data_IF_590515587715
#
_entry.id   IF_590515587715
#
_cell.length_a   1.000
_cell.length_b   1.000
_cell.length_c   1.000
_cell.angle_alpha   90.00
_cell.angle_beta   90.00
_cell.angle_gamma   90.00
#
_symmetry.space_group_name_H-M   'P 1'
#
loop_
_entity.id
_entity.type
_entity.pdbx_description
1 polymer ?
#
# COMPACT_ATOMS: atom_id res chain seq x y z
N UNK A 1 -47.00 -31.01 15.47
CA UNK A 1 -45.75 -30.96 16.06
C UNK A 1 -44.82 -30.28 15.00
N UNK A 2 -44.79 -28.83 15.01
CA UNK A 2 -44.65 -28.28 13.70
C UNK A 2 -43.41 -27.11 14.52
N UNK A 3 -41.96 -27.44 14.00
CA UNK A 3 -40.69 -26.23 13.94
C UNK A 3 -41.25 -25.63 12.51
N UNK A 4 -40.96 -24.43 12.25
CA UNK A 4 -41.13 -23.29 11.61
C UNK A 4 -39.51 -22.93 11.86
N UNK A 5 -38.65 -22.87 10.91
CA UNK A 5 -37.48 -22.35 10.79
C UNK A 5 -37.70 -20.82 10.52
N UNK A 6 -37.45 -19.68 11.05
CA UNK A 6 -38.07 -18.55 10.67
C UNK A 6 -36.43 -18.27 9.62
N UNK A 7 -37.26 -17.76 8.79
CA UNK A 7 -36.40 -17.01 7.55
C UNK A 7 -35.12 -15.74 8.05
N UNK A 8 -33.53 -16.06 7.68
CA UNK A 8 -32.86 -14.93 7.80
C UNK A 8 -32.82 -13.60 6.80
N UNK A 9 -33.61 -13.11 6.75
CA UNK A 9 -33.78 -11.37 5.94
C UNK A 9 -32.90 -10.90 6.57
N UNK A 10 -31.89 -10.40 5.43
CA UNK A 10 -30.67 -9.75 5.47
C UNK A 10 -31.16 -8.08 6.21
N UNK A 11 -30.82 -7.54 7.54
CA UNK A 11 -30.96 -6.97 8.29
C UNK A 11 -29.63 -5.90 8.11
N UNK A 12 -29.94 -4.41 7.61
CA UNK A 12 -28.93 -3.78 7.88
C UNK A 12 -28.35 -3.32 8.77
N UNK A 13 -26.26 -4.29 8.69
CA UNK A 13 -25.76 -3.13 9.92
C UNK A 13 -25.85 -1.91 10.22
N UNK A 14 -26.84 -1.69 11.14
CA UNK A 14 -26.61 -0.14 11.86
C UNK A 14 -26.37 -0.34 13.51
N UNK A 15 -26.32 -1.68 13.71
CA UNK A 15 -25.60 -2.14 15.22
C UNK A 15 -24.73 -1.36 15.53
N UNK A 16 -24.39 -0.03 15.56
CA UNK A 16 -23.75 0.79 16.32
C UNK A 16 -23.79 0.36 17.87
N UNK A 17 -23.12 -0.68 18.61
CA UNK A 17 -23.09 -0.70 20.25
C UNK A 17 -23.46 0.47 20.93
N UNK A 18 -24.33 0.67 21.47
CA UNK A 18 -24.52 1.39 22.28
C UNK A 18 -24.10 1.13 23.56
N UNK A 19 -23.17 2.14 23.76
CA UNK A 19 -22.15 1.90 25.23
C UNK A 19 -23.50 1.53 26.03
N UNK A 20 -23.11 0.20 26.76
CA UNK A 20 -23.64 -0.24 27.80
C UNK A 20 -23.73 0.64 28.92
N UNK A 21 -24.73 1.32 29.40
CA UNK A 21 -24.93 2.76 30.49
C UNK A 21 -24.03 1.92 31.82
N UNK A 22 -24.69 0.49 32.14
CA UNK A 22 -23.67 0.20 32.99
C UNK A 22 -22.29 0.20 32.90
N UNK A 23 -21.70 -0.59 31.80
CA UNK A 23 -20.19 -0.89 31.53
C UNK A 23 -19.46 0.51 31.93
N UNK A 24 -20.05 1.74 31.25
CA UNK A 24 -19.27 3.17 31.63
C UNK A 24 -19.26 3.67 32.58
N UNK A 25 -20.56 3.16 33.51
CA UNK A 25 -20.39 4.06 35.01
C UNK A 25 -19.25 3.04 35.75
N UNK A 26 -19.24 1.59 35.29
CA UNK A 26 -18.76 1.10 36.50
C UNK A 26 -16.96 1.14 35.83
N UNK A 27 -16.57 1.54 34.52
CA UNK A 27 -15.36 1.70 34.33
C UNK A 27 -14.78 3.47 34.97
N UNK A 28 -16.25 4.40 35.18
CA UNK A 28 -15.69 5.16 35.70
C UNK A 28 -15.30 5.30 37.47
N UNK A 29 -16.12 4.66 37.92
CA UNK A 29 -16.25 4.15 39.69
C UNK A 29 -14.67 3.84 39.76
N UNK A 30 -13.92 2.36 39.38
CA UNK A 30 -12.64 1.70 39.11
C UNK A 30 -11.57 2.80 38.45
N UNK A 31 -12.15 3.51 37.36
CA UNK A 31 -10.84 5.15 37.24
C UNK A 31 -10.30 5.80 38.23
N UNK A 32 -11.63 6.19 38.93
CA UNK A 32 -11.27 7.30 40.09
C UNK A 32 -11.10 6.76 41.41
N UNK A 33 -11.48 5.33 41.72
CA UNK A 33 -10.91 4.47 42.63
C UNK A 33 -9.32 4.70 42.82
N UNK A 34 -8.75 4.26 41.42
CA UNK A 34 -7.32 4.23 40.98
C UNK A 34 -6.66 5.54 41.35
N UNK A 35 -7.10 6.55 41.53
CA UNK A 35 -6.71 7.72 41.46
C UNK A 35 -6.57 8.53 40.15
N UNK A 36 -7.50 8.07 39.09
CA UNK A 36 -8.03 8.71 37.83
C UNK A 36 -8.85 10.28 38.57
N UNK A 37 -8.53 11.44 37.61
CA UNK A 37 -9.40 13.09 37.76
C UNK A 37 -10.04 12.28 37.35
N UNK A 38 -11.63 13.05 38.15
CA UNK A 38 -12.68 13.19 37.40
C UNK A 38 -12.96 13.48 36.12
N UNK A 39 -14.29 13.48 34.99
CA UNK A 39 -14.20 13.84 33.95
C UNK A 39 -13.94 15.25 33.54
N UNK A 40 -13.13 15.47 33.01
CA UNK A 40 -12.90 16.79 32.45
C UNK A 40 -13.50 17.61 32.73
N UNK A 41 -13.69 19.00 32.64
CA UNK A 41 -14.67 19.83 32.55
C UNK A 41 -15.28 20.02 31.17
N UNK A 42 -16.44 20.52 30.79
CA UNK A 42 -16.64 21.33 29.63
C UNK A 42 -15.76 22.24 29.05
N UNK A 43 -15.55 23.17 30.13
CA UNK A 43 -14.96 24.35 30.02
C UNK A 43 -13.16 23.83 29.69
N UNK A 44 -12.81 22.64 29.95
CA UNK A 44 -11.45 22.07 29.52
C UNK A 44 -11.78 21.25 28.19
N UNK A 45 -12.93 20.53 27.97
CA UNK A 45 -13.30 20.26 26.61
C UNK A 45 -13.31 21.35 25.73
N UNK A 46 -13.93 22.14 25.80
CA UNK A 46 -13.91 23.50 24.72
C UNK A 46 -12.66 23.89 24.77
N UNK A 47 -11.33 24.01 25.28
CA UNK A 47 -10.18 24.22 25.29
C UNK A 47 -9.17 23.11 24.02
N UNK A 48 -9.91 21.84 23.82
CA UNK A 48 -9.29 20.98 23.31
C UNK A 48 -9.54 21.14 22.00
N UNK A 49 -8.62 21.02 21.01
CA UNK A 49 -8.42 21.32 19.48
C UNK A 49 -9.23 20.24 19.19
N UNK A 50 -10.06 20.41 17.81
CA UNK A 50 -10.66 19.25 17.27
C UNK A 50 -9.69 18.43 16.69
N UNK A 51 -9.55 17.34 16.92
CA UNK A 51 -8.44 16.62 16.38
C UNK A 51 -9.06 14.95 15.30
N UNK A 52 -10.17 15.06 15.94
CA UNK A 52 -10.68 14.00 15.38
C UNK A 52 -11.82 14.27 14.25
N UNK A 53 -11.94 14.18 12.98
CA UNK A 53 -12.98 14.93 11.81
C UNK A 53 -13.27 13.60 11.21
N UNK A 54 -14.50 13.19 11.29
CA UNK A 54 -15.28 12.19 11.12
C UNK A 54 -15.13 11.91 9.50
N UNK A 55 -15.21 10.72 8.77
CA UNK A 55 -15.28 11.14 7.18
C UNK A 55 -17.10 11.30 7.00
N UNK A 56 -17.04 12.20 6.37
CA UNK A 56 -18.61 12.51 5.61
C UNK A 56 -19.56 11.23 5.21
N UNK A 57 -20.69 11.31 5.49
CA UNK A 57 -21.67 10.53 5.14
C UNK A 57 -21.95 10.74 3.31
N UNK A 58 -22.03 9.34 2.93
CA UNK A 58 -22.53 9.52 1.15
C UNK A 58 -23.98 10.69 0.68
N UNK A 59 -25.10 11.21 2.09
CA UNK A 59 -25.92 12.36 1.45
C UNK A 59 -24.85 13.82 1.96
N UNK A 60 -23.48 13.73 2.10
CA UNK A 60 -23.25 14.95 2.87
C UNK A 60 -22.08 15.25 1.30
N UNK A 61 -22.79 15.98 0.39
CA UNK A 61 -22.39 16.01 -0.75
C UNK A 61 -20.96 16.81 -0.99
N UNK A 62 -21.36 18.26 -0.35
CA UNK A 62 -20.45 19.28 0.03
C UNK A 62 -19.24 18.90 0.49
N UNK A 63 -19.62 18.44 1.94
CA UNK A 63 -17.80 17.74 2.76
C UNK A 63 -17.34 17.43 2.05
N UNK A 64 -18.55 15.66 1.23
CA UNK A 64 -17.44 14.88 0.39
C UNK A 64 -16.51 15.40 -0.56
N UNK A 65 -16.95 16.29 -1.50
CA UNK A 65 -16.37 17.12 -2.80
C UNK A 65 -15.21 17.40 -2.17
N UNK A 66 -15.20 18.62 -1.29
CA UNK A 66 -14.27 18.88 -0.78
C UNK A 66 -13.29 18.40 -0.04
N UNK A 67 -12.88 17.17 0.54
CA UNK A 67 -12.21 16.22 1.26
C UNK A 67 -11.99 15.52 -0.26
N UNK A 68 -12.61 15.10 -1.38
CA UNK A 68 -12.21 14.77 -2.50
C UNK A 68 -10.76 15.80 -3.03
N UNK A 69 -10.96 16.82 -3.21
CA UNK A 69 -10.04 18.07 -3.90
C UNK A 69 -9.45 18.57 -3.09
N UNK A 70 -9.25 18.42 -1.68
CA UNK A 70 -8.03 18.66 -0.41
C UNK A 70 -7.45 17.35 -0.95
N UNK A 71 -7.79 16.22 -0.94
CA UNK A 71 -6.61 14.83 -0.96
C UNK A 71 -6.07 15.17 -2.33
N UNK A 72 -6.89 15.17 -3.63
CA UNK A 72 -6.46 15.01 -4.78
C UNK A 72 -5.01 16.11 -4.60
N UNK A 73 -5.62 17.33 -4.55
CA UNK A 73 -4.70 18.33 -4.37
C UNK A 73 -3.15 18.23 -3.47
N UNK A 74 -3.63 17.36 -2.16
CA UNK A 74 -2.23 16.67 -1.23
C UNK A 74 -1.40 15.75 -1.78
N UNK A 75 -2.19 14.61 -2.85
CA UNK A 75 -1.42 14.02 -3.43
C UNK A 75 -0.82 14.07 -4.67
N UNK A 76 -0.85 15.14 -4.99
CA UNK A 76 -0.25 16.43 -6.25
C UNK A 76 0.93 16.70 -5.78
N UNK A 77 0.42 17.68 -4.82
CA UNK A 77 1.55 17.94 -3.93
C UNK A 77 2.87 17.32 -3.78
N UNK A 78 2.46 15.96 -2.57
CA UNK A 78 3.37 14.67 -2.47
C UNK A 78 4.14 14.76 -4.12
N UNK A 79 3.30 14.34 -5.03
CA UNK A 79 3.88 14.00 -6.39
C UNK A 79 5.25 14.90 -6.68
N UNK A 80 4.85 16.37 -6.61
CA UNK A 80 5.66 17.38 -6.68
C UNK A 80 6.82 17.04 -5.76
N UNK A 81 7.00 16.67 -4.96
CA UNK A 81 8.25 16.74 -4.10
C UNK A 81 8.80 15.58 -4.32
N UNK A 82 8.54 14.43 -4.77
CA UNK A 82 9.31 13.63 -5.43
C UNK A 82 10.58 14.08 -6.68
N UNK A 83 11.35 13.10 -6.63
CA UNK A 83 12.38 13.25 -7.51
C UNK A 83 12.17 12.93 -9.10
N UNK A 84 12.27 13.82 -10.07
CA UNK A 84 11.69 13.70 -11.45
C UNK A 84 13.13 13.01 -12.05
N UNK A 85 13.42 12.06 -13.34
CA UNK A 85 14.30 11.55 -13.96
C UNK A 85 15.35 12.81 -14.04
N UNK A 86 15.50 13.90 -14.49
CA UNK A 86 16.22 14.84 -14.49
C UNK A 86 17.08 15.00 -12.81
N UNK A 87 16.12 15.32 -11.90
CA UNK A 87 17.01 15.13 -10.96
C UNK A 87 17.65 13.62 -10.42
N UNK A 88 17.37 12.68 -10.49
CA UNK A 88 18.14 11.43 -10.80
C UNK A 88 19.19 11.73 -10.91
N UNK A 89 18.88 12.12 -12.32
CA UNK A 89 20.58 12.26 -13.52
C UNK A 89 21.57 13.18 -12.47
N UNK A 90 21.07 14.44 -12.55
CA UNK A 90 21.79 15.52 -11.59
C UNK A 90 22.50 14.69 -10.53
N UNK A 91 21.63 14.28 -9.64
CA UNK A 91 21.89 13.45 -8.61
C UNK A 91 23.30 12.36 -8.69
N UNK A 92 22.81 11.56 -9.59
CA UNK A 92 23.81 10.79 -10.34
C UNK A 92 25.19 11.62 -9.92
N UNK A 93 25.11 12.42 -11.02
CA UNK A 93 26.17 13.09 -11.85
C UNK A 93 27.40 13.78 -10.37
N UNK A 94 26.09 14.47 -9.46
CA UNK A 94 26.96 14.76 -8.33
C UNK A 94 27.54 14.11 -7.25
N UNK A 95 27.16 12.84 -7.45
CA UNK A 95 27.66 11.83 -6.40
C UNK A 95 29.18 11.31 -7.25
N UNK A 96 29.07 11.22 -8.53
CA UNK A 96 30.18 11.27 -9.24
C UNK A 96 31.27 11.88 -9.10
N UNK A 97 31.36 12.99 -8.84
CA UNK A 97 31.76 14.82 -8.53
C UNK A 97 32.33 14.34 -7.45
N UNK A 98 31.81 13.74 -6.37
CA UNK A 98 32.24 13.90 -4.88
C UNK A 98 32.42 12.12 -4.48
N UNK A 99 32.79 11.24 -5.49
CA UNK A 99 33.66 9.63 -5.24
C UNK A 99 35.25 10.37 -4.13
N UNK A 100 35.39 9.10 -3.25
CA UNK A 100 36.29 9.33 -2.48
C UNK A 100 37.17 7.88 -3.30
N UNK A 101 38.75 8.13 -3.40
CA UNK A 101 39.20 6.97 -3.96
C UNK A 101 40.11 6.34 -2.12
N UNK A 102 40.65 4.73 -2.69
CA UNK A 102 40.53 4.35 -4.15
C UNK A 102 39.57 3.95 -4.45
N UNK A 103 39.00 3.58 -5.95
CA UNK A 103 37.86 2.59 -6.35
C UNK A 103 38.30 1.47 -6.08
N UNK A 104 37.57 0.11 -5.69
CA UNK A 104 37.99 -1.39 -5.24
C UNK A 104 37.60 -2.31 -6.07
N UNK A 105 37.66 -2.76 -7.51
CA UNK A 105 37.08 -3.79 -8.20
C UNK A 105 36.05 -2.79 -9.02
N UNK A 106 36.12 -1.46 -9.53
CA UNK A 106 35.53 -0.62 -10.40
C UNK A 106 34.20 -0.03 -9.50
N UNK A 107 34.00 -0.06 -8.19
CA UNK A 107 32.76 0.05 -7.47
C UNK A 107 33.46 1.40 -6.68
N UNK A 108 32.65 2.47 -6.96
CA UNK A 108 33.05 3.92 -6.10
C UNK A 108 32.01 4.51 -5.12
N UNK A 109 32.98 4.60 -4.29
CA UNK A 109 32.83 5.21 -2.91
C UNK A 109 32.78 6.83 -2.71
N UNK A 110 31.65 6.94 -1.73
CA UNK A 110 31.72 8.46 -0.74
C UNK A 110 31.99 8.24 0.36
N UNK A 111 33.04 8.85 1.01
CA UNK A 111 33.43 9.29 2.69
C UNK A 111 32.33 10.06 3.13
N UNK A 112 31.83 10.10 4.57
CA UNK A 112 31.21 10.92 5.05
C UNK A 112 31.26 12.56 4.83
N UNK A 113 32.37 12.77 4.81
CA UNK A 113 32.91 14.59 4.55
C UNK A 113 32.32 14.90 3.06
N UNK A 114 32.82 13.55 1.73
CA UNK A 114 32.36 13.79 0.82
C UNK A 114 30.83 13.86 0.34
N UNK A 115 30.18 13.03 1.09
CA UNK A 115 28.47 13.01 1.34
C UNK A 115 28.09 14.34 1.76
N UNK A 116 28.87 15.32 2.95
CA UNK A 116 28.28 16.19 2.92
C UNK A 116 28.47 17.29 1.69
N UNK A 117 29.54 17.23 1.31
CA UNK A 117 29.57 18.25 -0.04
C UNK A 117 28.64 18.14 -0.94
N UNK A 118 28.49 16.90 -1.51
CA UNK A 118 27.54 16.16 -2.44
C UNK A 118 26.08 17.00 -2.32
N UNK A 119 25.56 16.87 -0.67
CA UNK A 119 24.48 17.32 0.17
C UNK A 119 24.24 19.04 -0.59
N UNK A 120 25.18 19.59 -0.23
CA UNK A 120 25.31 20.88 -0.71
C UNK A 120 25.20 21.01 -2.40
N UNK A 121 25.79 20.44 -2.83
CA UNK A 121 25.30 20.84 -4.57
C UNK A 121 23.89 19.82 -5.00
N UNK A 122 23.43 19.13 -4.53
CA UNK A 122 21.98 18.29 -4.49
C UNK A 122 20.95 19.24 -4.87
N UNK A 123 20.27 18.80 -5.05
CA UNK A 123 19.04 19.65 -5.35
C UNK A 123 18.07 19.55 -4.44
N UNK A 124 17.13 20.60 -4.04
CA UNK A 124 16.48 20.76 -2.51
C UNK A 124 15.71 19.48 -2.14
N UNK A 125 15.25 18.62 -3.39
CA UNK A 125 14.33 17.55 -3.14
C UNK A 125 15.78 16.16 -2.61
N UNK A 126 16.73 16.53 -3.44
CA UNK A 126 17.69 15.21 -3.26
C UNK A 126 18.20 15.48 -1.65
N UNK A 127 18.58 16.29 -1.82
CA UNK A 127 19.40 16.88 -0.20
C UNK A 127 18.38 16.16 0.91
N UNK A 128 17.09 16.17 1.10
CA UNK A 128 16.50 15.40 1.83
C UNK A 128 16.97 13.55 2.57
N UNK A 129 17.72 13.11 0.85
CA UNK A 129 17.80 11.68 1.41
C UNK A 129 19.65 11.72 1.54
N UNK A 130 20.32 13.13 2.46
CA UNK A 130 21.51 13.06 2.69
C UNK A 130 21.44 12.98 3.94
N UNK A 131 20.99 11.99 5.22
CA UNK A 131 21.10 12.31 6.48
C UNK A 131 22.10 11.58 6.79
N UNK A 132 22.62 11.90 8.51
CA UNK A 132 23.81 10.53 8.90
C UNK A 132 23.15 9.39 9.06
N UNK A 133 21.98 9.26 9.39
CA UNK A 133 21.04 7.75 9.64
C UNK A 133 20.98 6.90 8.20
N UNK A 134 21.14 7.60 7.33
CA UNK A 134 20.77 7.45 6.10
C UNK A 134 22.22 6.55 5.65
N UNK A 135 23.45 7.56 6.28
CA UNK A 135 24.62 6.91 5.96
C UNK A 135 25.14 5.79 6.46
N UNK A 136 24.99 6.31 7.58
CA UNK A 136 25.11 5.33 8.79
C UNK A 136 24.50 3.68 7.88
N UNK A 137 23.20 3.48 7.82
CA UNK A 137 22.40 2.38 7.65
C UNK A 137 23.07 2.06 5.88
N UNK A 138 24.34 2.51 4.66
CA UNK A 138 24.47 2.02 3.93
C UNK A 138 25.95 1.75 3.92
N UNK A 139 26.42 2.00 4.64
CA UNK A 139 27.96 1.69 5.01
C UNK A 139 28.06 0.14 5.40
N UNK A 140 28.78 -0.56 4.64
CA UNK A 140 29.54 -1.89 4.58
C UNK A 140 30.01 -2.25 5.60
N UNK A 141 29.35 -3.33 6.98
CA UNK A 141 30.32 -3.74 8.10
C UNK A 141 31.72 -3.32 7.60
N UNK A 142 32.30 -4.01 6.42
CA UNK A 142 33.58 -4.72 5.86
C UNK A 142 34.53 -3.60 5.75
N UNK A 143 33.95 -2.41 5.26
CA UNK A 143 34.42 -0.96 4.60
C UNK A 143 35.53 -0.67 5.78
N UNK A 144 36.50 -0.85 5.90
CA UNK A 144 37.43 -0.20 6.94
C UNK A 144 37.69 1.22 7.01
N UNK A 145 37.15 1.96 5.56
CA UNK A 145 37.34 3.54 5.75
C UNK A 145 35.66 4.07 6.22
N UNK A 146 34.36 3.05 6.45
CA UNK A 146 33.46 3.56 6.65
C UNK A 146 33.28 4.62 5.33
N UNK A 147 33.27 4.06 4.13
CA UNK A 147 32.41 5.04 2.95
C UNK A 147 31.06 4.28 2.44
N UNK A 148 30.55 4.62 1.97
CA UNK A 148 29.19 3.96 1.65
C UNK A 148 29.49 3.87 -0.33
N UNK A 149 29.08 2.93 -0.35
CA UNK A 149 29.09 2.67 -2.57
C UNK A 149 28.26 3.73 -2.71
N UNK A 150 28.73 4.22 -3.67
CA UNK A 150 27.52 5.41 -4.37
C UNK A 150 26.44 4.62 -4.98
N UNK A 151 26.48 3.80 -5.46
CA UNK A 151 25.01 2.95 -6.59
C UNK A 151 24.39 2.48 -5.26
N UNK A 152 24.42 1.86 -4.39
CA UNK A 152 23.95 1.67 -3.11
C UNK A 152 23.58 2.71 -2.64
N UNK A 153 23.76 3.82 -2.52
CA UNK A 153 23.27 5.12 -1.85
C UNK A 153 22.20 5.52 -3.00
N UNK A 154 22.35 5.56 -4.40
CA UNK A 154 21.65 5.95 -5.53
C UNK A 154 20.74 4.74 -5.30
N UNK A 155 20.67 3.81 -5.32
CA UNK A 155 19.30 2.74 -5.87
C UNK A 155 18.33 2.76 -4.19
N UNK A 156 19.21 3.43 -3.38
CA UNK A 156 18.26 3.33 -2.08
C UNK A 156 17.28 4.88 -2.55
N UNK A 157 17.76 6.37 -2.96
CA UNK A 157 16.64 7.21 -3.32
C UNK A 157 16.30 6.58 -4.34
N UNK A 158 16.49 5.38 -5.31
CA UNK A 158 15.14 5.43 -6.15
C UNK A 158 14.34 4.46 -5.82
N UNK A 159 15.09 3.54 -4.94
CA UNK A 159 13.62 2.69 -3.74
C UNK A 159 12.57 3.77 -3.12
N UNK A 160 13.54 4.73 -2.64
CA UNK A 160 12.61 5.43 -1.96
C UNK A 160 11.57 6.75 -2.56
N UNK A 161 12.14 6.96 -3.38
CA UNK A 161 11.09 7.46 -4.77
C UNK A 161 10.47 6.54 -5.23
N UNK A 162 9.75 5.52 -5.86
CA UNK A 162 9.85 4.55 -6.32
C UNK A 162 8.50 4.15 -5.29
N UNK A 163 8.85 3.57 -4.10
CA UNK A 163 8.20 3.51 -3.00
C UNK A 163 6.87 4.91 -2.52
N UNK A 164 7.35 5.80 -2.79
CA UNK A 164 6.65 6.94 -2.54
C UNK A 164 5.53 7.65 -3.93
N UNK A 165 5.97 6.96 -4.83
CA UNK A 165 5.40 7.33 -6.36
C UNK A 165 4.23 6.10 -6.27
N UNK A 166 4.65 4.56 -5.76
CA UNK A 166 3.90 3.71 -5.56
C UNK A 166 1.93 4.55 -4.99
N UNK A 167 2.89 4.49 -4.01
CA UNK A 167 1.90 5.09 -2.59
C UNK A 167 0.64 5.92 -2.82
N UNK A 168 1.55 6.75 -3.69
CA UNK A 168 0.79 7.97 -4.02
C UNK A 168 -0.40 7.71 -5.33
N UNK A 169 0.08 6.82 -6.13
CA UNK A 169 -0.65 5.91 -7.45
C UNK A 169 -1.86 5.43 -6.54
N UNK A 170 -1.72 4.29 -5.46
CA UNK A 170 -2.45 3.42 -5.37
C UNK A 170 -3.59 4.14 -4.54
N UNK A 171 -3.03 5.65 -3.89
CA UNK A 171 -3.97 6.38 -3.00
C UNK A 171 -4.92 6.81 -3.81
N UNK A 172 -4.68 7.18 -4.89
CA UNK A 172 -5.90 7.50 -6.06
C UNK A 172 -6.93 6.81 -6.12
N UNK A 173 -6.80 5.48 -5.20
CA UNK A 173 -7.83 4.51 -5.31
C UNK A 173 -8.62 4.75 -4.18
N UNK A 174 -8.32 5.55 -3.16
CA UNK A 174 -9.29 4.73 -2.01
C UNK A 174 -9.93 6.14 -1.86
N UNK A 175 -10.90 5.96 -2.07
CA UNK A 175 -12.11 6.69 -2.12
C UNK A 175 -12.37 7.67 -1.03
N UNK A 176 -12.40 6.59 0.27
CA UNK A 176 -12.94 7.12 1.85
C UNK A 176 -12.04 8.24 2.47
N UNK A 177 -10.27 8.04 1.75
CA UNK A 177 -9.80 8.80 2.50
C UNK A 177 -9.20 7.74 3.83
N UNK A 178 -9.32 6.66 4.39
CA UNK A 178 -8.79 6.34 5.66
C UNK A 178 -7.55 5.54 4.98
N UNK A 179 -7.07 5.63 4.40
CA UNK A 179 -5.78 4.70 4.13
C UNK A 179 -6.11 3.36 4.13
N UNK A 180 -7.29 2.82 3.48
CA UNK A 180 -7.68 1.30 3.25
C UNK A 180 -8.46 1.41 1.70
N UNK A 181 -8.21 0.25 1.01
CA UNK A 181 -8.70 0.12 -0.01
C UNK A 181 -9.63 -1.19 -0.01
N UNK A 182 -11.06 -1.08 -0.21
CA UNK A 182 -11.73 -2.32 -0.49
C UNK A 182 -11.96 -3.21 -1.68
N UNK A 183 -12.47 -3.85 -2.15
CA UNK A 183 -12.12 -4.72 -2.91
C UNK A 183 -12.69 -4.34 -4.44
N UNK A 184 -13.53 -3.67 -4.16
CA UNK A 184 -13.82 -2.60 -5.69
C UNK A 184 -12.79 -1.67 -5.95
N UNK A 185 -12.45 -0.72 -4.42
CA UNK A 185 -10.95 0.41 -4.84
C UNK A 185 -10.13 -0.80 -5.49
N UNK A 186 -9.56 -1.97 -5.29
CA UNK A 186 -8.19 -2.76 -5.47
C UNK A 186 -8.72 -3.04 -7.09
N UNK A 187 -9.89 -3.52 -7.55
CA UNK A 187 -10.25 -4.13 -8.85
C UNK A 187 -10.04 -3.37 -9.98
N UNK A 188 -10.52 -1.90 -9.24
CA UNK A 188 -10.51 -0.61 -10.15
C UNK A 188 -9.02 -0.40 -10.50
N UNK A 189 -7.84 -0.49 -9.67
CA UNK A 189 -6.55 -0.49 -9.58
C UNK A 189 -5.78 -1.16 -10.63
N UNK A 190 -6.09 -2.48 -9.91
CA UNK A 190 -5.78 -3.65 -11.29
C UNK A 190 -6.02 -3.70 -12.53
N UNK A 191 -7.42 -3.10 -12.35
CA UNK A 191 -7.80 -2.91 -14.06
C UNK A 191 -7.51 -2.05 -14.87
N UNK A 192 -6.86 -0.76 -14.24
CA UNK A 192 -6.09 -0.08 -14.76
C UNK A 192 -4.52 0.00 -14.85
N UNK A 193 -3.81 -1.04 -13.86
CA UNK A 193 -2.67 -1.36 -13.91
C UNK A 193 -2.30 -2.12 -15.23
N UNK A 194 -3.24 -3.44 -15.85
CA UNK A 194 -3.03 -4.11 -16.66
C UNK A 194 -2.33 -3.81 -17.99
N UNK A 195 -2.69 -2.84 -18.76
CA UNK A 195 -2.54 -2.14 -20.07
C UNK A 195 -0.72 -1.82 -20.16
N UNK A 196 -0.48 -1.62 -18.75
CA UNK A 196 1.06 -1.50 -18.28
C UNK A 196 1.93 -2.42 -18.07
N UNK A 197 1.37 -3.15 -18.08
CA UNK A 197 1.99 -4.83 -17.61
C UNK A 197 1.92 -5.68 -19.46
N UNK A 198 3.23 -5.52 -19.40
CA UNK A 198 3.46 -6.37 -21.06
C UNK A 198 3.14 -7.89 -21.04
N UNK A 199 3.22 -8.56 -19.75
CA UNK A 199 2.61 -9.36 -20.23
C UNK A 199 1.29 -10.34 -19.56
N UNK A 200 0.57 -9.42 -19.69
CA UNK A 200 -0.92 -9.14 -19.24
C UNK A 200 -1.46 -8.37 -20.04
N UNK A 201 -1.17 -7.60 -20.84
CA UNK A 201 -1.55 -6.44 -21.86
C UNK A 201 -2.48 -7.49 -23.26
N UNK A 202 -2.57 -8.51 -23.11
CA UNK A 202 -3.34 -9.23 -24.41
C UNK A 202 -4.55 -9.82 -23.79
N UNK A 203 -4.24 -10.11 -22.37
CA UNK A 203 -5.34 -11.15 -21.77
C UNK A 203 -7.46 -10.83 -22.74
N UNK A 204 -7.60 -11.66 -22.82
CA UNK A 204 -9.26 -11.38 -23.38
C UNK A 204 -10.07 -11.11 -22.56
N UNK A 205 -11.09 -10.01 -22.81
CA UNK A 205 -11.70 -9.85 -22.39
C UNK A 205 -12.94 -9.79 -21.19
N UNK A 206 -12.98 -11.52 -22.13
CA UNK A 206 -13.95 -12.42 -20.88
C UNK A 206 -13.21 -13.09 -20.27
N UNK A 207 -11.79 -13.37 -20.02
CA UNK A 207 -10.95 -14.00 -18.85
C UNK A 207 -10.31 -12.18 -17.90
N UNK A 208 -10.14 -11.28 -18.57
CA UNK A 208 -10.13 -10.03 -17.69
C UNK A 208 -10.92 -9.64 -16.49
N UNK A 209 -12.13 -10.13 -16.95
CA UNK A 209 -12.80 -10.12 -15.17
C UNK A 209 -12.20 -11.29 -13.87
N UNK A 210 -12.20 -12.30 -14.37
CA UNK A 210 -11.65 -13.47 -13.90
C UNK A 210 -10.30 -13.29 -12.95
N UNK A 211 -9.44 -12.56 -13.85
CA UNK A 211 -8.20 -12.52 -13.76
C UNK A 211 -7.65 -11.35 -12.28
N UNK A 212 -9.22 -9.80 -12.45
CA UNK A 212 -9.19 -9.08 -11.97
C UNK A 212 -9.15 -9.52 -10.30
N UNK A 213 -10.61 -9.97 -10.53
CA UNK A 213 -11.18 -10.55 -9.48
C UNK A 213 -10.16 -11.90 -8.75
N UNK A 214 -9.38 -12.56 -9.36
CA UNK A 214 -8.89 -13.91 -9.11
C UNK A 214 -7.29 -12.71 -8.19
N UNK A 215 -6.52 -11.69 -8.96
CA UNK A 215 -5.99 -11.25 -8.05
C UNK A 215 -5.82 -10.04 -7.00
N UNK A 216 -7.24 -9.87 -7.09
CA UNK A 216 -7.76 -8.83 -5.45
C UNK A 216 -7.95 -9.77 -4.40
N UNK A 217 -8.65 -11.22 -4.93
CA UNK A 217 -8.81 -12.32 -4.19
C UNK A 217 -7.79 -12.64 -3.08
N UNK A 218 -6.08 -12.50 -3.54
CA UNK A 218 -5.09 -12.79 -3.65
C UNK A 218 -4.49 -11.93 -2.28
N UNK A 219 -4.61 -10.84 -2.74
CA UNK A 219 -4.08 -9.40 -1.61
C UNK A 219 -5.49 -9.85 -0.44
N UNK A 220 -6.94 -10.35 -0.81
CA UNK A 220 -7.56 -10.23 0.92
C UNK A 220 -7.49 -11.39 1.35
N UNK A 221 -6.94 -12.32 0.70
CA UNK A 221 -6.95 -13.45 1.76
C UNK A 221 -5.55 -13.57 2.25
N UNK A 222 -4.88 -12.90 2.14
CA UNK A 222 -3.39 -12.61 3.08
C UNK A 222 -3.42 -11.45 4.30
N UNK A 223 -4.05 -10.38 3.44
CA UNK A 223 -4.09 -8.96 4.15
C UNK A 223 -5.32 -8.46 4.90
N UNK A 224 -6.02 -9.55 4.46
CA UNK A 224 -7.45 -9.45 5.36
C UNK A 224 -7.94 -10.42 6.19
N UNK A 225 -6.92 -10.66 7.26
CA UNK A 225 -7.73 -12.09 8.20
C UNK A 225 -8.94 -12.12 8.77
N UNK A 226 -8.85 -10.41 9.17
CA UNK A 226 -10.64 -10.88 10.24
C UNK A 226 -11.53 -10.27 9.04
N UNK A 227 -11.65 -10.08 7.90
CA UNK A 227 -12.48 -10.51 6.45
C UNK A 227 -13.42 -9.26 6.29
N UNK A 228 -12.98 -8.13 7.31
CA UNK A 228 -13.52 -6.76 7.27
C UNK A 228 -13.47 -6.45 5.83
N UNK A 229 -13.27 -6.58 4.81
CA UNK A 229 -13.78 -5.79 3.34
C UNK A 229 -13.04 -5.29 2.89
N UNK A 230 -11.65 -5.17 3.91
CA UNK A 230 -10.53 -3.67 3.71
C UNK A 230 -9.06 -4.17 4.33
N UNK A 231 -8.62 -3.42 3.00
CA UNK A 231 -6.46 -3.64 3.33
C UNK A 231 -5.98 -2.37 3.30
N UNK A 232 -5.38 -2.03 4.61
CA UNK A 232 -4.28 -1.12 4.81
C UNK A 232 -3.65 -0.77 3.30
N UNK A 233 -3.63 0.66 2.80
CA UNK A 233 -2.40 0.88 1.49
C UNK A 233 -0.85 0.06 2.35
N UNK A 234 -0.64 0.60 3.55
CA UNK A 234 1.10 0.30 4.14
C UNK A 234 0.89 -1.02 4.02
N UNK A 235 0.02 -1.98 4.19
CA UNK A 235 0.41 -3.15 4.07
C UNK A 235 0.23 -4.03 2.81
N UNK A 236 -0.33 -3.33 1.82
CA UNK A 236 -0.24 -3.99 -0.14
C UNK A 236 1.44 -3.70 -0.15
N UNK A 237 1.75 -2.50 0.05
CA UNK A 237 3.40 -1.78 -0.39
C UNK A 237 4.56 -2.70 0.57
N UNK A 238 3.96 -3.55 1.34
CA UNK A 238 4.98 -3.88 2.92
C UNK A 238 4.88 -6.19 2.21
N UNK A 239 3.90 -6.00 1.96
CA UNK A 239 3.75 -7.20 1.79
C UNK A 239 4.55 -7.79 0.30
N UNK A 240 4.69 -7.28 -0.53
CA UNK A 240 5.54 -7.46 -1.80
C UNK A 240 4.94 -7.91 -3.21
N UNK A 241 3.68 -8.35 -2.15
CA UNK A 241 2.34 -8.78 -3.68
C UNK A 241 2.62 -7.77 -4.80
N UNK A 242 2.52 -6.73 -4.71
CA UNK A 242 2.58 -5.24 -5.71
C UNK A 242 3.96 -5.41 -6.07
N UNK A 243 4.99 -5.79 -5.90
CA UNK A 243 6.25 -5.77 -6.33
C UNK A 243 6.16 -6.95 -7.31
N UNK A 244 5.49 -7.91 -7.07
CA UNK A 244 5.25 -9.07 -7.94
C UNK A 244 4.51 -9.14 -9.06
N UNK A 245 3.73 -8.50 -8.92
CA UNK A 245 2.47 -8.09 -10.33
C UNK A 245 3.20 -7.02 -10.92
N UNK A 246 4.08 -5.46 -10.40
CA UNK A 246 4.75 -4.55 -11.01
C UNK A 246 6.35 -5.41 -12.25
N UNK A 247 6.82 -6.52 -11.22
CA UNK A 247 7.30 -7.18 -12.46
C UNK A 247 7.20 -7.88 -13.67
N UNK A 248 5.43 -8.24 -13.39
CA UNK A 248 5.00 -8.44 -15.22
C UNK A 248 4.95 -7.28 -16.15
N UNK A 249 5.09 -6.10 -15.75
CA UNK A 249 5.97 -4.99 -16.63
C UNK A 249 6.87 -5.43 -18.01
N UNK A 250 8.29 -6.27 -17.12
CA UNK A 250 9.11 -7.03 -17.67
C UNK A 250 8.59 -7.18 -19.07
N UNK A 251 9.31 -6.86 -20.51
CA UNK A 251 9.04 -8.11 -21.34
C UNK A 251 9.41 -8.93 -22.09
N UNK A 252 10.88 -9.10 -21.18
CA UNK A 252 11.51 -10.19 -21.22
C UNK A 252 12.01 -11.12 -19.76
N UNK A 253 10.67 -12.08 -19.80
CA UNK A 253 10.55 -12.65 -18.50
C UNK A 253 10.61 -13.92 -18.51
N UNK A 254 11.41 -15.21 -18.15
CA UNK A 254 11.95 -16.38 -18.36
C UNK A 254 10.35 -17.14 -17.79
N UNK A 255 10.52 -18.30 -18.54
CA UNK A 255 9.13 -18.71 -18.03
C UNK A 255 9.16 -19.61 -16.75
N UNK A 256 10.29 -19.97 -16.04
CA UNK A 256 10.39 -20.55 -14.53
C UNK A 256 10.05 -19.16 -13.74
N UNK A 257 10.81 -17.77 -13.55
CA UNK A 257 9.67 -16.85 -13.19
C UNK A 257 8.77 -16.60 -13.56
N UNK A 258 8.03 -16.49 -14.46
CA UNK A 258 6.52 -16.31 -14.86
C UNK A 258 5.93 -17.68 -13.90
N UNK A 259 6.84 -18.76 -14.16
CA UNK A 259 5.99 -20.11 -13.24
C UNK A 259 5.75 -20.09 -11.56
N UNK A 260 6.56 -19.31 -10.90
CA UNK A 260 7.09 -18.35 -9.60
C UNK A 260 6.34 -17.46 -9.06
N UNK A 261 5.59 -16.56 -10.12
CA UNK A 261 5.23 -15.43 -9.77
C UNK A 261 4.04 -15.59 -10.11
N UNK A 262 3.14 -15.13 -8.50
CA UNK A 262 2.02 -15.89 -8.38
C UNK A 262 0.55 -15.17 -8.62
N UNK A 263 1.08 -13.90 -9.96
CA UNK A 263 -0.01 -12.77 -10.56
C UNK A 263 0.08 -12.86 -11.67
N UNK A 264 1.29 -14.29 -12.59
CA UNK A 264 1.13 -14.33 -13.43
C UNK A 264 0.02 -15.14 -14.47
N UNK A 265 -0.22 -14.43 -15.75
CA UNK A 265 -1.85 -15.47 -16.19
C UNK A 265 -1.66 -16.32 -16.27
N UNK A 266 -0.50 -17.65 -16.27
CA UNK A 266 -0.34 -18.79 -15.95
C UNK A 266 -0.71 -19.12 -14.54
N UNK A 267 -0.40 -18.30 -13.75
CA UNK A 267 -1.22 -18.72 -11.94
C UNK A 267 -2.52 -19.11 -12.53
N UNK A 268 -3.29 -17.25 -13.09
CA UNK A 268 -4.71 -17.13 -12.68
C UNK A 268 -5.64 -18.66 -13.82
N UNK A 269 -4.59 -18.74 -14.70
CA UNK A 269 -5.34 -19.50 -15.85
C UNK A 269 -5.18 -21.20 -15.05
N UNK A 270 -4.31 -21.48 -14.30
CA UNK A 270 -4.37 -22.94 -13.15
C UNK A 270 -5.76 -23.17 -12.29
N UNK A 271 -5.79 -21.63 -11.75
CA UNK A 271 -6.66 -21.41 -10.22
C UNK A 271 -8.61 -21.37 -11.29
N UNK A 272 -8.42 -20.65 -12.68
CA UNK A 272 -9.39 -20.60 -13.15
C UNK A 272 -9.78 -22.19 -14.62
N UNK A 273 -8.72 -22.69 -14.65
CA UNK A 273 -9.14 -24.46 -15.05
C UNK A 273 -9.53 -25.31 -14.32
N UNK A 274 -9.06 -25.17 -13.17
CA UNK A 274 -9.36 -26.12 -11.87
C UNK A 274 -10.42 -26.02 -11.34
N UNK A 275 -11.37 -24.61 -11.66
CA UNK A 275 -12.83 -24.13 -11.20
C UNK A 275 -13.62 -24.53 -12.40
N UNK A 276 -13.32 -24.38 -13.47
CA UNK A 276 -14.16 -24.56 -14.82
C UNK A 276 -14.13 -26.53 -14.65
N UNK A 277 -13.11 -27.46 -14.39
CA UNK A 277 -13.42 -28.65 -14.38
C UNK A 277 -14.48 -29.20 -13.11
N UNK A 278 -14.71 -28.22 -12.03
CA UNK A 278 -15.16 -28.73 -11.02
C UNK A 278 -16.93 -27.66 -11.53
N UNK A 279 -17.25 -26.72 -11.95
CA UNK A 279 -18.39 -26.13 -12.48
C UNK A 279 -19.21 -26.73 -13.67
N UNK A 280 -19.79 -28.41 -13.39
CA UNK A 280 -20.34 -28.94 -14.60
C UNK A 280 -21.40 -28.10 -15.11
N UNK A 281 -22.32 -27.27 -14.33
CA UNK A 281 -23.22 -26.70 -15.07
C UNK A 281 -22.97 -25.40 -15.56
N UNK A 282 -21.70 -24.59 -15.47
CA UNK A 282 -21.00 -23.14 -15.90
C UNK A 282 -21.81 -22.37 -15.14
N UNK A 283 -22.76 -22.30 -14.36
CA UNK A 283 -23.59 -21.51 -13.23
C UNK A 283 -22.53 -20.26 -12.67
N UNK A 284 -21.55 -20.33 -13.06
CA UNK A 284 -20.23 -19.67 -12.11
C UNK A 284 -20.53 -19.74 -10.21
N UNK A 285 -21.09 -20.83 -10.25
CA UNK A 285 -21.11 -21.83 -8.66
C UNK A 285 -20.78 -22.91 -8.89
N UNK A 286 -19.89 -23.08 -7.26
CA UNK A 286 -19.41 -24.55 -6.79
C UNK A 286 -20.12 -25.28 -6.27
N UNK A 287 -20.97 -26.35 -6.26
CA UNK A 287 -21.69 -27.04 -5.14
C UNK A 287 -20.59 -27.53 -4.24
N UNK A 288 -21.30 -27.89 -3.15
CA UNK A 288 -20.47 -28.69 -2.21
C UNK A 288 -20.40 -30.41 -2.61
N UNK A 289 -21.36 -30.91 -3.38
CA UNK A 289 -20.79 -32.00 -4.57
C UNK A 289 -19.57 -32.35 -5.42
N UNK A 290 -19.78 -30.87 -6.07
CA UNK A 290 -18.43 -30.43 -7.39
C UNK A 290 -17.11 -30.50 -6.27
N UNK A 291 -17.27 -29.82 -5.04
CA UNK A 291 -15.91 -29.40 -4.99
C UNK A 291 -15.45 -30.66 -3.90
N UNK A 292 -15.90 -31.78 -3.98
CA UNK A 292 -15.97 -33.13 -3.10
C UNK A 292 -15.06 -34.14 -3.64
N UNK A 293 -15.02 -33.52 -5.23
CA UNK A 293 -14.17 -34.43 -6.44
C UNK A 293 -13.05 -34.16 -6.21
#
# INVERSE_FOLDING_TARGET
MDKAVPNITHGTDSNLRTPDETTDKLFREYYVAWGGQEAITEAEIEQLPEFFHRVPLDHEIMPQKLREDARATLLEKRSHELLENEELQSLWSVLGKFQSPPEIAGVKYISYENFKKAAQEASPKAKMYFTASTYAKLVHPDDKLSRVDILSFFNYVMKKVWMQQTRIGISLYDVTGEGYLREVDLENYILELIPSLCQLSHLERSFQTFYVCTAVRKFFFFLDPMHLGRVRIMDILASGFLDCMLELRESQTTEEQLANNWFSHQSAMRIYGSYLQLDEDRNGMLTRAELSR
#
